data_IF_796947957267
#
_entry.id   IF_796947957267
#
_cell.length_a   1.000
_cell.length_b   1.000
_cell.length_c   1.000
_cell.angle_alpha   90.00
_cell.angle_beta   90.00
_cell.angle_gamma   90.00
#
_symmetry.space_group_name_H-M   'P 1'
#
loop_
_entity.id
_entity.type
_entity.pdbx_description
1 polymer ?
#
# COMPACT_ATOMS: atom_id res chain seq x y z
N UNK A 1 0.00 4.63 -6.72
CA UNK A 1 0.71 3.97 -5.13
C UNK A 1 -0.26 3.80 -4.24
N UNK A 2 -0.99 3.61 -2.86
CA UNK A 2 -1.40 3.45 -1.95
C UNK A 2 -0.63 2.99 -0.94
N UNK A 3 -0.81 2.90 0.75
CA UNK A 3 -0.21 2.47 1.56
C UNK A 3 -1.01 0.89 2.07
N UNK A 4 -0.57 0.07 3.16
CA UNK A 4 -0.54 -1.08 3.06
C UNK A 4 -2.43 -0.65 3.61
N UNK A 5 -2.19 0.42 5.17
CA UNK A 5 -3.35 1.03 5.73
C UNK A 5 -4.35 1.45 5.11
N UNK A 6 -4.74 1.97 3.82
CA UNK A 6 -4.83 3.02 2.95
C UNK A 6 -6.49 2.80 3.21
N UNK A 7 -6.84 1.62 3.50
CA UNK A 7 -8.35 0.71 3.25
C UNK A 7 -8.44 0.63 2.25
N UNK A 8 -7.72 1.03 0.65
CA UNK A 8 -8.30 0.60 -0.33
C UNK A 8 -8.03 -0.98 -0.62
N UNK A 9 -9.45 -1.36 -1.84
CA UNK A 9 -9.15 -2.58 -1.91
C UNK A 9 -8.73 -2.90 -3.38
N UNK A 10 -7.53 -3.20 -3.76
CA UNK A 10 -6.91 -3.02 -5.03
C UNK A 10 -7.91 -3.73 -6.39
N UNK A 11 -8.20 -5.02 -6.36
CA UNK A 11 -9.29 -5.40 -7.18
C UNK A 11 -10.30 -4.64 -7.23
N UNK A 12 -11.19 -3.85 -6.51
CA UNK A 12 -11.85 -3.31 -6.71
C UNK A 12 -11.52 -1.91 -7.60
N UNK A 13 -10.14 -1.58 -7.44
CA UNK A 13 -9.96 -0.07 -8.03
C UNK A 13 -9.48 -0.41 -9.54
N UNK A 14 -9.04 -1.56 -9.83
CA UNK A 14 -8.43 -2.23 -11.34
C UNK A 14 -10.35 -2.75 -11.74
N UNK A 15 -10.74 -2.85 -10.87
CA UNK A 15 -12.12 -3.81 -11.69
C UNK A 15 -12.76 -2.20 -12.15
N UNK A 16 -12.82 -1.00 -11.32
CA UNK A 16 -13.39 -0.06 -11.87
C UNK A 16 -13.17 0.61 -12.70
N UNK A 17 -11.56 1.05 -12.63
CA UNK A 17 -10.54 1.76 -13.36
C UNK A 17 -10.83 0.69 -15.49
N UNK A 18 -10.70 -0.63 -15.44
CA UNK A 18 -11.39 -1.67 -16.43
C UNK A 18 -12.20 -1.28 -16.87
N UNK A 19 -13.57 -0.99 -16.33
CA UNK A 19 -14.92 -0.41 -16.74
C UNK A 19 -14.97 0.59 -17.48
N UNK A 20 -14.71 1.50 -16.99
CA UNK A 20 -14.64 2.77 -17.16
C UNK A 20 -13.70 3.50 -18.41
N UNK A 21 -12.56 2.33 -18.32
CA UNK A 21 -11.57 2.89 -19.90
C UNK A 21 -12.45 1.76 -21.00
N UNK A 22 -13.57 1.49 -21.00
CA UNK A 22 -13.68 0.70 -21.90
C UNK A 22 -14.22 1.86 -22.84
N UNK A 23 -14.25 1.30 -24.22
CA UNK A 23 -15.28 2.64 -24.98
C UNK A 23 -14.28 3.68 -25.54
N UNK A 24 -13.45 3.91 -24.48
CA UNK A 24 -12.65 4.93 -24.24
C UNK A 24 -10.64 5.45 -25.14
N UNK A 25 -10.05 6.51 -25.46
CA UNK A 25 -8.94 5.93 -25.71
C UNK A 25 -7.74 5.07 -24.98
N UNK A 26 -8.42 5.26 -23.48
CA UNK A 26 -7.61 4.33 -22.48
C UNK A 26 -8.01 3.28 -22.67
N UNK A 27 -8.98 2.38 -23.57
CA UNK A 27 -9.49 0.81 -23.71
C UNK A 27 -8.11 -0.34 -23.60
N UNK A 28 -6.98 0.47 -23.85
CA UNK A 28 -5.64 -0.46 -23.82
C UNK A 28 -4.96 0.30 -22.93
N UNK A 29 -5.17 1.02 -21.63
CA UNK A 29 -4.56 1.86 -20.60
C UNK A 29 -4.25 0.75 -19.84
N UNK A 30 -2.88 0.55 -19.00
CA UNK A 30 -2.50 -0.60 -17.59
C UNK A 30 -2.52 0.18 -17.14
N UNK A 31 -3.31 0.10 -15.69
CA UNK A 31 -3.37 0.34 -14.21
C UNK A 31 -2.43 -0.27 -13.31
N UNK A 32 -1.59 0.05 -13.01
CA UNK A 32 -0.14 -0.23 -12.38
C UNK A 32 -0.60 0.11 -10.52
N UNK A 33 -0.62 -0.63 -9.90
CA UNK A 33 -0.76 -0.52 -8.54
C UNK A 33 0.25 -0.66 -7.38
N UNK A 34 1.02 -0.59 -7.00
CA UNK A 34 1.91 -0.78 -6.05
C UNK A 34 1.72 -0.34 -4.81
N UNK A 35 1.28 -1.18 -4.00
CA UNK A 35 1.29 -1.35 -2.24
C UNK A 35 2.06 -0.79 -1.68
N UNK A 36 2.60 -0.06 -1.03
CA UNK A 36 3.47 0.13 -0.07
C UNK A 36 3.81 -0.63 1.16
N UNK A 37 4.40 -0.99 1.63
CA UNK A 37 4.56 -2.19 3.10
C UNK A 37 4.39 -1.45 4.08
N UNK A 38 3.39 -1.62 5.17
CA UNK A 38 3.49 -1.59 6.48
C UNK A 38 4.57 -1.42 7.10
N UNK A 39 5.11 -0.32 7.83
CA UNK A 39 6.64 -0.90 9.02
C UNK A 39 6.14 -0.13 10.04
N UNK A 40 6.68 -0.80 10.84
CA UNK A 40 6.71 -0.37 12.09
C UNK A 40 8.06 -0.13 12.91
N UNK A 41 8.14 0.86 13.66
CA UNK A 41 9.47 0.86 14.59
C UNK A 41 9.42 0.57 15.63
N UNK A 42 10.38 -0.68 16.29
CA UNK A 42 10.67 -0.97 17.53
C UNK A 42 11.31 -0.58 18.45
N UNK A 43 10.95 0.25 19.17
CA UNK A 43 12.09 0.48 20.05
C UNK A 43 13.04 -0.22 21.06
N UNK A 44 12.42 -1.45 20.75
CA UNK A 44 13.48 -2.83 21.60
C UNK A 44 14.01 -2.95 21.05
N UNK A 45 13.86 -3.09 19.51
CA UNK A 45 14.92 -3.59 18.53
C UNK A 45 15.45 -2.58 17.74
N UNK A 46 15.77 -1.84 18.23
CA UNK A 46 16.00 -0.17 17.47
C UNK A 46 15.90 0.08 16.19
N UNK A 47 14.82 -0.66 15.31
CA UNK A 47 14.87 -0.60 14.40
C UNK A 47 13.35 -0.76 13.07
N UNK A 48 13.57 0.06 12.41
CA UNK A 48 12.24 -0.30 11.50
C UNK A 48 12.04 -2.02 11.23
N UNK A 49 10.89 -2.52 11.17
CA UNK A 49 10.68 -3.78 10.62
C UNK A 49 9.30 -3.43 9.70
N UNK A 50 9.39 -4.20 8.61
CA UNK A 50 8.10 -4.49 7.65
C UNK A 50 7.56 -5.60 8.52
N UNK A 51 5.89 -5.73 8.82
CA UNK A 51 5.28 -5.90 9.02
C UNK A 51 4.54 -7.09 7.98
N UNK A 52 4.47 -8.23 7.54
CA UNK A 52 3.89 -9.22 6.86
C UNK A 52 2.13 -8.95 6.86
N UNK A 53 1.55 -8.97 7.97
CA UNK A 53 0.19 -9.06 8.22
C UNK A 53 0.01 -7.65 8.62
N UNK A 54 -1.74 -6.53 8.95
CA UNK A 54 -2.11 -6.00 8.86
C UNK A 54 -2.39 -5.48 10.65
N UNK A 55 -1.59 -6.28 11.65
CA UNK A 55 -1.20 -6.47 13.27
C UNK A 55 -0.51 -5.76 13.01
N UNK A 56 0.01 -4.09 13.66
CA UNK A 56 0.84 -2.84 13.70
C UNK A 56 1.10 -3.29 15.84
N UNK A 57 0.38 -4.18 16.18
CA UNK A 57 0.68 -3.81 17.59
C UNK A 57 1.59 -4.57 18.59
N UNK A 58 2.28 -5.36 17.61
CA UNK A 58 3.48 -6.25 18.16
C UNK A 58 4.89 -6.30 16.89
N UNK A 59 6.04 -6.19 17.34
CA UNK A 59 6.90 -6.05 17.03
C UNK A 59 7.38 -7.88 16.12
N UNK A 60 7.16 -8.04 14.60
CA UNK A 60 7.54 -9.64 14.49
C UNK A 60 8.68 -10.07 14.76
N UNK A 61 9.86 -9.41 15.33
CA UNK A 61 11.17 -9.76 15.58
C UNK A 61 11.09 -10.24 17.01
N UNK A 62 10.82 -9.65 17.82
CA UNK A 62 10.98 -9.75 18.99
C UNK A 62 9.85 -9.58 20.13
N UNK A 63 8.39 -9.76 19.55
CA UNK A 63 7.46 -9.58 20.24
C UNK A 63 6.96 -8.78 21.15
N UNK A 64 7.38 -7.63 21.37
CA UNK A 64 7.48 -6.75 22.23
C UNK A 64 6.25 -5.41 21.56
N UNK A 65 5.72 -5.05 22.38
CA UNK A 65 4.79 -3.90 22.53
C UNK A 65 5.10 -2.42 22.10
N UNK A 66 6.32 -1.84 22.43
CA UNK A 66 6.73 -1.18 22.63
C UNK A 66 7.23 -0.66 20.98
N UNK A 67 6.29 -0.26 20.00
CA UNK A 67 6.10 -0.36 18.36
C UNK A 67 5.53 0.84 18.10
N UNK A 68 5.89 1.78 17.16
CA UNK A 68 5.37 2.73 16.36
C UNK A 68 5.13 2.98 14.97
N UNK A 69 4.05 2.51 14.47
CA UNK A 69 3.96 2.88 12.74
C UNK A 69 4.93 4.14 12.55
N UNK A 70 5.34 3.59 11.57
CA UNK A 70 6.50 4.57 11.00
C UNK A 70 6.07 4.60 9.30
N UNK A 71 5.02 3.68 8.63
CA UNK A 71 4.62 3.51 7.08
C UNK A 71 3.73 2.86 7.18
N UNK A 72 3.17 3.22 5.93
CA UNK A 72 1.64 1.99 5.86
C UNK A 72 0.39 3.02 5.49
N UNK A 73 0.22 4.38 5.79
CA UNK A 73 -0.89 5.52 5.66
C UNK A 73 -0.83 5.71 4.72
N UNK A 74 -0.21 5.98 3.68
CA UNK A 74 0.01 6.37 2.50
C UNK A 74 -0.96 6.51 1.43
N UNK A 75 -1.93 7.73 1.34
CA UNK A 75 -2.99 7.50 0.64
C UNK A 75 -3.22 7.37 -1.30
N UNK A 76 -4.02 7.20 -1.35
CA UNK A 76 -3.72 7.07 -3.08
C UNK A 76 -2.75 8.27 -3.86
N UNK A 77 -2.17 7.95 -4.92
CA UNK A 77 -1.41 8.57 -5.40
C UNK A 77 -0.78 8.26 -6.70
N UNK A 78 -1.13 9.08 -7.87
CA UNK A 78 -0.02 8.94 -9.02
C UNK A 78 0.58 9.51 -9.00
N UNK A 79 1.92 8.24 -9.26
CA UNK A 79 3.35 7.95 -9.37
C UNK A 79 3.63 8.90 -10.84
N UNK A 80 3.16 8.11 -11.74
CA UNK A 80 3.76 8.44 -13.16
C UNK A 80 2.54 8.43 -13.80
N UNK A 81 2.52 9.05 -15.24
CA UNK A 81 1.10 8.32 -16.32
C UNK A 81 2.08 8.82 -17.40
N UNK A 82 2.26 7.50 -18.49
CA UNK A 82 2.43 7.41 -19.70
C UNK A 82 1.29 8.10 -21.14
N UNK A 83 1.78 8.17 -21.96
CA UNK A 83 0.70 8.55 -22.88
C UNK A 83 1.52 8.97 -24.24
N UNK A 84 1.01 8.09 -25.26
CA UNK A 84 1.61 7.72 -26.34
C UNK A 84 1.09 9.16 -27.59
#
# INVERSE_FOLDING_TARGET
SCGRLSSIEPESLKFAFKTLSDGTPCAQAKLQLTILPLKVFCFSCEREIECEDADPTRCPRCQGDQVMVSAGFQELRIIELDVD
#
